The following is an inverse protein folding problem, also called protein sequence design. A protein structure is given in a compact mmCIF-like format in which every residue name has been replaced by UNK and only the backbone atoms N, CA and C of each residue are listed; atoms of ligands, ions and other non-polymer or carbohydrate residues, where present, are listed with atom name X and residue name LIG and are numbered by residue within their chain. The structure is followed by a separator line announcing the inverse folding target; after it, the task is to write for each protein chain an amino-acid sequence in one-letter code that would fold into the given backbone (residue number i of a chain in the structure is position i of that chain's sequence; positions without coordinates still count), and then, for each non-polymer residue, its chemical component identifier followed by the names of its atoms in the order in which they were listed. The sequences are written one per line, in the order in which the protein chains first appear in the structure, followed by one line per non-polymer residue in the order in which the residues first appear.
data_IF_596291384189
#
_entry.id   IF_596291384189
#
_cell.length_a   1.000
_cell.length_b   1.000
_cell.length_c   1.000
_cell.angle_alpha   90.00
_cell.angle_beta   90.00
_cell.angle_gamma   90.00
#
_symmetry.space_group_name_H-M   'P 1'
#
loop_
_entity.id
_entity.type
_entity.pdbx_description
1 polymer ?
#
# COMPACT_ATOMS: atom_id res chain seq x y z
N UNK A 1 11.44 13.58 -30.39
CA UNK A 1 10.14 14.23 -30.52
C UNK A 1 10.09 14.87 -29.34
N UNK A 2 8.98 16.07 -28.95
CA UNK A 2 8.98 16.50 -27.75
C UNK A 2 6.83 16.63 -28.00
N UNK A 3 6.21 15.87 -26.36
CA UNK A 3 5.03 16.37 -26.28
C UNK A 3 5.26 17.07 -24.80
N UNK A 4 3.78 18.29 -24.90
CA UNK A 4 3.29 19.23 -23.72
C UNK A 4 2.29 19.08 -23.67
N UNK A 5 1.42 18.38 -22.11
CA UNK A 5 0.46 18.50 -22.21
C UNK A 5 -0.40 19.25 -20.88
N UNK A 6 -1.44 19.57 -20.91
CA UNK A 6 -1.95 20.40 -19.75
C UNK A 6 -3.31 20.15 -19.48
N UNK A 7 -4.19 19.67 -18.45
CA UNK A 7 -5.22 19.14 -18.01
C UNK A 7 -5.96 20.10 -16.61
N UNK A 8 -6.88 20.26 -17.10
CA UNK A 8 -7.49 20.87 -15.63
C UNK A 8 -8.88 20.19 -15.47
N UNK A 9 -9.14 19.35 -14.26
CA UNK A 9 -9.87 18.72 -14.07
C UNK A 9 -10.49 19.64 -12.81
N UNK A 10 -12.22 18.92 -12.85
CA UNK A 10 -13.12 20.17 -12.08
C UNK A 10 -13.64 18.87 -11.17
N UNK A 11 -13.98 19.38 -9.72
CA UNK A 11 -14.50 18.20 -8.73
C UNK A 11 -15.82 18.76 -8.11
N UNK A 12 -16.41 18.57 -7.66
CA UNK A 12 -17.53 19.10 -7.16
C UNK A 12 -17.32 18.37 -5.50
N UNK A 13 -16.63 17.47 -5.03
CA UNK A 13 -16.54 16.80 -3.70
C UNK A 13 -16.01 17.91 -3.50
N UNK A 14 -14.69 18.83 -3.90
CA UNK A 14 -14.24 19.73 -3.38
C UNK A 14 -14.59 21.24 -3.22
N UNK A 15 -14.07 22.35 -2.38
CA UNK A 15 -14.90 23.50 -2.26
C UNK A 15 -14.04 24.79 -3.01
N UNK A 16 -14.53 25.60 -2.92
CA UNK A 16 -13.75 26.27 -3.59
C UNK A 16 -12.88 26.75 -4.59
N UNK A 17 -11.52 27.07 -4.51
CA UNK A 17 -10.35 27.15 -5.34
C UNK A 17 -9.59 25.79 -5.50
N UNK A 18 -10.28 25.07 -4.12
CA UNK A 18 -9.64 23.62 -4.40
C UNK A 18 -10.92 22.72 -4.88
N UNK A 19 -11.72 23.36 -6.07
CA UNK A 19 -12.93 22.64 -7.08
C UNK A 19 -11.85 22.04 -8.38
N UNK A 20 -11.08 22.80 -9.01
CA UNK A 20 -9.99 22.54 -9.69
C UNK A 20 -8.74 21.99 -9.41
N UNK A 21 -8.16 21.10 -9.84
CA UNK A 21 -6.65 20.65 -10.14
C UNK A 21 -6.03 20.66 -11.53
N UNK A 22 -4.83 20.95 -11.48
CA UNK A 22 -3.88 21.25 -12.46
C UNK A 22 -2.94 20.39 -12.90
N UNK A 23 -3.03 19.77 -13.71
CA UNK A 23 -1.74 18.70 -14.02
C UNK A 23 -1.59 18.51 -15.52
N UNK A 24 0.16 19.59 -15.47
CA UNK A 24 0.92 19.61 -16.36
C UNK A 24 1.42 18.54 -16.60
N UNK A 25 2.00 17.63 -17.96
CA UNK A 25 3.06 16.67 -18.51
C UNK A 25 3.52 17.14 -19.35
N UNK A 26 4.77 16.26 -19.74
CA UNK A 26 5.72 16.76 -20.52
C UNK A 26 6.74 15.92 -20.98
N UNK A 27 7.02 15.67 -22.21
CA UNK A 27 7.73 13.98 -22.39
C UNK A 27 8.49 14.79 -24.10
N UNK A 28 10.18 14.11 -23.48
CA UNK A 28 10.94 14.16 -24.88
C UNK A 28 11.31 12.94 -25.22
N UNK A 29 11.41 12.49 -26.13
CA UNK A 29 11.95 11.08 -26.66
C UNK A 29 12.77 11.48 -27.91
N UNK A 30 14.02 11.22 -28.05
CA UNK A 30 15.53 11.19 -28.96
C UNK A 30 15.78 9.86 -29.35
N UNK A 31 15.74 9.68 -30.69
CA UNK A 31 16.06 8.69 -31.22
C UNK A 31 18.04 8.63 -32.15
N UNK A 32 18.55 8.10 -30.65
CA UNK A 32 19.59 8.51 -30.92
C UNK A 32 20.36 7.93 -32.03
N UNK A 33 19.93 6.52 -32.62
CA UNK A 33 20.48 5.79 -33.76
C UNK A 33 20.43 6.45 -35.24
N UNK A 34 19.35 7.24 -34.99
CA UNK A 34 19.53 8.21 -36.74
C UNK A 34 20.87 9.41 -36.67
N UNK A 35 21.28 9.81 -35.56
CA UNK A 35 22.35 10.60 -35.92
C UNK A 35 23.14 10.01 -36.82
N UNK A 36 24.19 10.97 -37.15
CA UNK A 36 25.34 10.57 -37.95
C UNK A 36 26.66 9.86 -37.29
N UNK A 37 27.26 10.06 -35.98
CA UNK A 37 27.91 9.79 -35.14
C UNK A 37 28.10 8.51 -34.20
N UNK A 38 26.33 7.99 -34.59
CA UNK A 38 26.33 6.82 -34.44
C UNK A 38 25.94 5.73 -35.77
N UNK A 39 26.54 6.26 -37.10
CA UNK A 39 26.54 5.23 -37.76
C UNK A 39 27.41 3.74 -38.18
N UNK A 40 28.14 3.93 -37.18
CA UNK A 40 29.74 3.11 -37.13
C UNK A 40 28.97 1.97 -35.99
N UNK A 41 27.96 1.89 -35.54
CA UNK A 41 27.51 1.00 -34.60
C UNK A 41 26.04 0.31 -35.10
N UNK A 42 25.94 1.16 -36.74
CA UNK A 42 24.43 0.38 -37.03
C UNK A 42 24.10 -0.93 -37.52
N UNK A 43 25.48 -1.93 -37.75
CA UNK A 43 25.71 -2.50 -37.96
C UNK A 43 25.49 -4.12 -36.77
N UNK A 44 25.32 -3.52 -35.03
CA UNK A 44 25.16 -3.93 -34.09
C UNK A 44 23.73 -3.78 -33.68
N UNK A 45 23.40 -1.96 -33.58
CA UNK A 45 22.85 -2.03 -32.95
C UNK A 45 21.88 -1.15 -34.06
N UNK A 46 20.42 -1.75 -34.05
CA UNK A 46 20.05 -1.39 -35.16
C UNK A 46 18.51 -0.60 -34.74
N UNK A 47 18.57 -0.05 -33.97
CA UNK A 47 17.46 1.16 -32.57
C UNK A 47 18.01 1.27 -31.84
N UNK A 48 17.82 3.13 -31.35
CA UNK A 48 18.03 3.20 -29.88
C UNK A 48 17.44 4.66 -29.60
N UNK A 49 16.91 4.41 -28.61
CA UNK A 49 15.74 5.76 -28.40
C UNK A 49 16.23 5.90 -26.45
N UNK A 50 16.26 6.98 -26.44
CA UNK A 50 16.08 7.72 -24.92
C UNK A 50 15.01 8.11 -25.02
N UNK A 51 14.16 8.01 -23.80
CA UNK A 51 13.01 8.84 -23.47
C UNK A 51 12.64 9.34 -21.89
N UNK A 52 12.47 10.94 -21.92
CA UNK A 52 12.08 11.29 -20.40
C UNK A 52 10.66 12.01 -20.36
N UNK A 53 10.29 11.82 -19.21
CA UNK A 53 8.98 11.92 -19.03
C UNK A 53 8.69 12.64 -17.41
N UNK A 54 7.79 13.59 -17.48
CA UNK A 54 7.44 13.97 -15.96
C UNK A 54 6.04 14.75 -16.44
N UNK A 55 4.99 14.47 -15.33
CA UNK A 55 3.89 14.96 -15.34
C UNK A 55 3.48 15.05 -13.58
N UNK A 56 2.31 15.60 -14.08
CA UNK A 56 1.11 15.87 -12.35
C UNK A 56 -0.10 14.97 -12.59
N UNK A 57 -0.59 14.28 -11.94
CA UNK A 57 -2.16 13.46 -11.91
C UNK A 57 -2.49 13.86 -10.48
N UNK A 58 -3.96 13.83 -10.69
CA UNK A 58 -4.65 14.05 -9.42
C UNK A 58 -5.51 13.00 -9.35
N UNK A 59 -5.88 12.73 -8.25
CA UNK A 59 -7.53 11.61 -7.68
C UNK A 59 -7.95 12.82 -6.25
N UNK A 60 -9.10 12.02 -7.27
CA UNK A 60 -10.56 12.64 -5.68
C UNK A 60 -11.10 11.90 -5.41
N UNK A 61 -10.48 10.78 -4.77
CA UNK A 61 -11.18 9.43 -4.30
C UNK A 61 -11.70 9.80 -2.55
N UNK A 62 -12.16 11.01 -2.39
CA UNK A 62 -13.67 11.51 -1.37
C UNK A 62 -14.54 10.99 -1.46
N UNK A 63 -15.39 11.07 -0.49
CA UNK A 63 -16.92 10.77 -0.78
C UNK A 63 -17.56 11.77 -1.20
N UNK A 64 -18.89 11.94 -1.52
CA UNK A 64 -19.69 12.99 -2.15
C UNK A 64 -19.65 14.44 -1.48
N UNK A 65 -19.67 13.89 0.14
CA UNK A 65 -19.69 14.73 1.45
C UNK A 65 -19.32 14.98 2.64
N UNK A 66 -17.75 14.73 1.96
CA UNK A 66 -16.55 14.61 2.92
C UNK A 66 -16.12 16.21 3.19
N UNK A 67 -16.73 16.98 2.02
CA UNK A 67 -16.39 18.71 2.71
C UNK A 67 -17.42 18.74 3.64
N UNK A 68 -18.15 18.35 4.40
CA UNK A 68 -19.37 18.92 4.52
C UNK A 68 -19.89 18.69 5.72
N UNK A 69 -20.35 19.09 6.68
CA UNK A 69 -20.72 18.42 8.23
C UNK A 69 -21.75 17.99 8.17
N UNK A 70 -21.95 16.37 8.14
CA UNK A 70 -23.37 15.74 8.33
C UNK A 70 -23.46 15.83 9.82
N UNK A 71 -24.85 15.14 9.73
CA UNK A 71 -25.92 14.99 10.74
C UNK A 71 -26.68 13.94 10.64
N UNK A 72 -26.73 12.89 11.44
CA UNK A 72 -27.26 11.60 11.36
C UNK A 72 -28.54 11.62 12.31
N UNK A 73 -29.93 11.78 11.71
CA UNK A 73 -31.14 11.60 12.25
C UNK A 73 -30.97 10.30 13.14
N UNK A 74 -30.99 10.44 14.54
CA UNK A 74 -31.22 9.06 15.62
C UNK A 74 -32.37 8.22 15.82
N UNK A 75 -32.82 7.36 14.87
CA UNK A 75 -34.07 7.04 14.09
C UNK A 75 -34.04 5.26 15.53
N UNK A 76 -35.14 5.73 16.23
CA UNK A 76 -35.82 4.22 17.27
C UNK A 76 -36.57 3.30 16.08
N UNK A 77 -35.45 2.39 15.86
CA UNK A 77 -35.98 1.08 15.56
C UNK A 77 -35.80 0.65 16.81
N UNK A 78 -37.14 0.37 16.93
CA UNK A 78 -37.58 -0.74 17.74
C UNK A 78 -36.74 -2.27 17.74
N UNK A 79 -35.91 -2.46 18.20
CA UNK A 79 -35.46 -3.36 18.39
C UNK A 79 -33.60 -3.25 18.38
N UNK A 80 -33.35 -2.28 17.54
CA UNK A 80 -31.35 -2.39 17.16
C UNK A 80 -31.64 -0.79 17.97
N UNK A 81 -30.75 -1.64 19.03
CA UNK A 81 -29.63 -0.62 19.42
C UNK A 81 -28.36 0.22 19.03
N UNK A 82 -28.79 1.40 17.99
CA UNK A 82 -27.21 1.87 18.14
C UNK A 82 -27.03 2.29 19.02
N UNK A 83 -25.76 1.37 19.44
CA UNK A 83 -24.70 1.72 21.02
C UNK A 83 -23.47 2.84 20.16
N UNK A 84 -24.36 4.43 20.29
CA UNK A 84 -22.86 5.15 20.04
C UNK A 84 -22.47 5.49 21.61
N UNK A 85 -21.13 4.24 22.24
CA UNK A 85 -20.93 4.40 23.54
C UNK A 85 -21.74 5.18 24.58
N UNK A 86 -22.79 4.02 25.20
CA UNK A 86 -23.05 4.13 26.26
C UNK A 86 -24.35 5.49 25.97
N UNK A 87 -24.66 5.88 25.22
CA UNK A 87 -25.80 6.89 25.63
C UNK A 87 -27.12 6.21 24.80
N UNK A 88 -28.25 6.10 26.05
CA UNK A 88 -29.41 5.53 25.46
C UNK A 88 -30.24 6.72 24.25
N UNK A 89 -30.61 6.10 23.77
CA UNK A 89 -31.39 6.33 22.77
C UNK A 89 -32.07 7.77 22.46
N UNK A 90 -31.01 8.61 21.64
CA UNK A 90 -31.56 10.10 21.10
C UNK A 90 -32.31 10.06 21.26
N UNK A 91 -33.81 10.16 21.97
CA UNK A 91 -35.19 10.88 22.27
C UNK A 91 -34.68 12.28 22.81
N UNK A 92 -34.75 12.97 22.41
CA UNK A 92 -34.72 14.37 23.49
C UNK A 92 -36.13 14.47 24.21
N UNK A 93 -35.89 14.64 25.73
CA UNK A 93 -37.23 14.87 26.87
C UNK A 93 -37.68 16.32 27.28
N UNK A 94 -37.96 17.08 25.47
CA UNK A 94 -37.94 18.40 25.38
C UNK A 94 -39.86 17.94 25.09
N UNK A 95 -41.20 18.72 25.86
CA UNK A 95 -42.08 18.44 25.76
C UNK A 95 -42.74 17.40 25.96
N UNK A 96 -42.48 16.48 26.52
CA UNK A 96 -43.13 15.32 27.36
C UNK A 96 -43.61 14.37 25.45
N UNK A 97 -43.31 14.51 24.58
CA UNK A 97 -43.64 14.50 23.17
C UNK A 97 -42.14 12.85 23.08
N UNK A 98 -42.70 11.65 22.71
CA UNK A 98 -42.06 10.43 22.25
C UNK A 98 -41.61 10.88 20.82
N UNK A 99 -41.50 12.00 20.52
CA UNK A 99 -41.73 12.02 18.48
C UNK A 99 -40.35 12.86 18.29
N UNK A 100 -39.65 13.43 19.81
CA UNK A 100 -38.55 14.33 19.02
C UNK A 100 -37.53 13.47 18.79
N UNK A 101 -36.75 13.48 17.37
CA UNK A 101 -35.84 12.85 17.32
C UNK A 101 -34.65 13.69 17.07
N UNK A 102 -33.43 13.31 17.88
CA UNK A 102 -31.94 13.93 18.02
C UNK A 102 -31.89 13.95 16.72
N UNK A 103 -30.42 14.35 16.37
CA UNK A 103 -29.66 14.36 15.01
C UNK A 103 -28.43 14.65 15.68
N UNK A 104 -27.24 13.84 15.69
CA UNK A 104 -26.05 14.04 16.02
C UNK A 104 -25.22 14.59 14.95
N UNK A 105 -23.95 15.31 14.78
CA UNK A 105 -23.18 15.34 13.66
C UNK A 105 -21.86 14.20 13.77
N UNK A 106 -21.93 13.32 12.64
CA UNK A 106 -21.10 12.38 12.05
C UNK A 106 -20.19 12.60 11.49
N UNK A 107 -20.20 13.85 11.04
CA UNK A 107 -18.40 14.27 10.20
C UNK A 107 -18.21 15.57 10.47
N UNK A 108 -16.63 15.70 10.80
CA UNK A 108 -16.20 17.41 10.83
C UNK A 108 -16.43 17.55 9.45
N UNK A 109 -16.70 19.24 9.26
CA UNK A 109 -16.44 19.68 7.91
C UNK A 109 -14.86 20.24 7.55
N UNK A 110 -14.16 19.66 6.36
CA UNK A 110 -13.15 20.42 6.04
C UNK A 110 -13.53 20.41 4.59
N UNK A 111 -13.52 22.55 5.06
CA UNK A 111 -13.12 23.02 3.76
C UNK A 111 -12.16 22.99 2.81
N UNK A 112 -11.05 22.71 3.30
CA UNK A 112 -9.45 22.46 2.99
C UNK A 112 -9.09 21.41 2.31
N UNK A 113 -10.11 20.36 1.99
CA UNK A 113 -9.76 19.26 1.20
C UNK A 113 -9.47 19.83 -0.03
N UNK A 114 -8.95 18.93 -0.71
CA UNK A 114 -8.12 19.45 -2.13
C UNK A 114 -7.36 17.98 -3.26
N UNK A 115 -7.40 18.05 -4.17
CA UNK A 115 -6.72 17.20 -4.58
C UNK A 115 -5.32 16.08 -4.05
N UNK A 116 -5.33 14.88 -4.17
CA UNK A 116 -4.68 14.05 -4.10
C UNK A 116 -3.55 14.16 -5.13
N UNK A 117 -2.54 14.52 -5.24
CA UNK A 117 -1.87 14.59 -6.12
C UNK A 117 -0.22 13.78 -6.56
N UNK A 118 -0.15 13.06 -7.62
CA UNK A 118 1.17 12.50 -7.78
C UNK A 118 2.05 12.92 -8.63
N UNK A 119 3.24 13.56 -8.69
CA UNK A 119 4.18 13.40 -8.92
C UNK A 119 5.20 12.06 -10.26
N UNK A 120 5.11 12.20 -11.35
CA UNK A 120 6.02 11.11 -11.89
C UNK A 120 7.01 11.71 -12.89
N UNK A 121 7.85 11.02 -12.77
CA UNK A 121 9.46 10.78 -13.40
C UNK A 121 9.53 9.53 -13.85
N UNK A 122 9.89 9.31 -15.16
CA UNK A 122 10.33 8.55 -16.26
C UNK A 122 11.36 8.73 -16.72
N UNK A 123 12.67 7.58 -17.30
CA UNK A 123 13.68 7.89 -18.13
C UNK A 123 13.42 6.30 -18.31
N UNK A 124 13.79 5.92 -19.38
CA UNK A 124 13.51 5.04 -20.55
C UNK A 124 14.37 4.85 -21.52
N UNK A 125 15.58 3.72 -21.80
CA UNK A 125 16.31 3.45 -22.54
C UNK A 125 15.77 2.13 -23.78
N UNK A 126 15.25 2.46 -24.97
CA UNK A 126 15.13 1.17 -25.98
C UNK A 126 16.16 1.03 -26.70
N UNK A 127 16.53 -0.38 -26.85
CA UNK A 127 17.67 -0.48 -27.82
C UNK A 127 17.02 -2.03 -28.77
N UNK A 128 17.37 -1.55 -30.10
CA UNK A 128 17.02 -3.01 -30.35
C UNK A 128 18.80 -3.35 -31.46
N UNK A 129 19.15 -4.64 -31.50
CA UNK A 129 20.45 -5.10 -31.89
C UNK A 129 19.55 -6.41 -32.76
N UNK A 130 20.65 -6.44 -33.82
CA UNK A 130 20.60 -7.48 -34.67
C UNK A 130 19.11 -7.77 -35.90
N UNK A 131 18.91 -6.39 -36.25
CA UNK A 131 17.87 -6.08 -37.31
C UNK A 131 16.48 -6.78 -36.41
N UNK A 132 16.57 -5.86 -35.26
CA UNK A 132 15.37 -5.82 -34.83
C UNK A 132 15.35 -7.26 -33.78
N UNK A 133 16.16 -8.24 -34.00
CA UNK A 133 15.67 -9.84 -33.05
C UNK A 133 16.11 -9.56 -31.41
N UNK A 134 16.50 -8.77 -31.03
CA UNK A 134 16.40 -8.39 -29.80
C UNK A 134 16.23 -6.81 -29.81
N UNK A 135 15.34 -7.00 -28.64
CA UNK A 135 14.45 -5.24 -28.59
C UNK A 135 14.96 -5.35 -26.96
N UNK A 136 15.09 -4.57 -26.05
CA UNK A 136 16.13 -4.31 -25.04
C UNK A 136 15.07 -3.28 -24.50
N UNK A 137 14.30 -3.00 -23.25
CA UNK A 137 13.45 -1.94 -22.90
C UNK A 137 14.07 -1.90 -21.32
N UNK A 138 14.39 -0.88 -21.08
CA UNK A 138 15.20 -0.14 -19.71
C UNK A 138 14.29 0.34 -19.07
N UNK A 139 13.58 0.99 -18.49
CA UNK A 139 12.88 1.94 -17.61
C UNK A 139 12.97 2.32 -16.06
N UNK A 140 13.41 3.67 -15.86
CA UNK A 140 13.68 4.02 -14.33
C UNK A 140 12.79 4.83 -13.94
N UNK A 141 11.58 4.66 -13.00
CA UNK A 141 10.23 5.53 -12.41
C UNK A 141 10.82 5.93 -10.82
N UNK A 142 10.19 7.14 -10.96
CA UNK A 142 10.41 7.52 -9.68
C UNK A 142 8.66 8.34 -9.32
N UNK A 143 7.35 8.06 -8.65
CA UNK A 143 6.23 8.19 -8.54
C UNK A 143 6.23 9.04 -7.05
N UNK A 144 5.62 10.13 -7.22
CA UNK A 144 5.92 10.81 -5.36
C UNK A 144 3.92 11.22 -5.18
N UNK A 145 3.43 10.40 -4.30
CA UNK A 145 1.88 10.57 -4.19
C UNK A 145 1.87 11.91 -2.70
N UNK A 146 1.42 12.73 -3.10
CA UNK A 146 1.53 13.95 -1.47
C UNK A 146 -0.26 14.65 -1.53
N UNK A 147 -0.23 14.62 -0.59
CA UNK A 147 -1.70 15.20 -0.40
C UNK A 147 -2.64 14.08 -0.22
N UNK A 148 -2.27 12.94 0.19
CA UNK A 148 -3.06 11.74 0.75
C UNK A 148 -4.43 12.03 1.36
N UNK A 149 -5.51 11.69 0.56
CA UNK A 149 -6.74 11.49 1.47
C UNK A 149 -6.88 10.81 2.44
N UNK A 150 -6.78 10.83 3.60
CA UNK A 150 -6.85 9.85 4.21
C UNK A 150 -7.64 10.59 5.49
N UNK A 151 -8.37 9.20 6.00
CA UNK A 151 -8.91 9.29 7.13
C UNK A 151 -8.62 9.84 8.45
N UNK A 152 -8.38 10.38 8.92
CA UNK A 152 -7.04 10.26 10.91
C UNK A 152 -7.95 10.99 11.80
N UNK A 153 -7.59 9.59 12.40
CA UNK A 153 -8.33 9.89 14.25
C UNK A 153 -8.55 11.41 14.86
N UNK A 154 -9.51 11.63 15.46
CA UNK A 154 -9.33 13.13 16.18
C UNK A 154 -9.00 12.85 17.54
N UNK A 155 -8.79 13.84 18.94
CA UNK A 155 -9.37 13.46 19.87
C UNK A 155 -10.41 13.91 20.44
N UNK A 156 -10.45 12.65 21.58
CA UNK A 156 -12.44 12.50 21.71
C UNK A 156 -12.73 13.73 22.30
N UNK A 157 -12.18 14.74 22.25
CA UNK A 157 -12.44 16.02 23.07
C UNK A 157 -13.18 16.75 21.56
N UNK A 158 -13.03 16.68 20.72
CA UNK A 158 -13.71 17.42 19.74
C UNK A 158 -14.65 16.65 19.31
N UNK A 159 -15.37 15.38 20.11
CA UNK A 159 -16.80 14.72 19.79
C UNK A 159 -16.60 14.22 18.50
N UNK A 160 -15.60 14.19 17.49
CA UNK A 160 -15.57 13.12 16.46
C UNK A 160 -14.37 12.32 16.00
N UNK A 161 -14.57 11.11 16.15
CA UNK A 161 -13.96 10.06 16.07
C UNK A 161 -12.45 10.16 15.03
N UNK A 162 -12.69 11.15 13.76
CA UNK A 162 -12.27 10.86 12.67
C UNK A 162 -12.09 12.22 11.53
N UNK A 163 -11.97 12.85 10.73
CA UNK A 163 -11.79 13.58 9.79
C UNK A 163 -11.41 13.22 8.33
N UNK A 164 -12.00 13.53 7.65
CA UNK A 164 -10.76 13.39 6.48
C UNK A 164 -9.82 14.50 5.96
N UNK A 165 -8.62 14.12 5.74
CA UNK A 165 -7.59 15.22 5.48
C UNK A 165 -6.83 15.07 4.43
N UNK A 166 -6.19 16.06 4.12
CA UNK A 166 -4.98 15.64 3.37
C UNK A 166 -3.53 15.34 3.86
N UNK A 167 -3.13 14.40 4.59
CA UNK A 167 -2.06 13.96 4.90
C UNK A 167 -1.05 13.22 4.52
N UNK A 168 -0.15 13.20 4.73
CA UNK A 168 1.21 11.85 4.11
C UNK A 168 1.25 12.17 3.13
N UNK A 169 2.36 11.52 2.67
CA UNK A 169 3.51 11.01 1.13
C UNK A 169 4.05 10.12 1.14
N UNK A 170 4.01 9.34 -0.03
CA UNK A 170 4.50 7.76 -0.65
C UNK A 170 5.19 7.91 -1.89
N UNK A 171 5.85 7.67 -2.07
CA UNK A 171 7.19 7.35 -2.73
C UNK A 171 7.12 5.90 -3.50
N UNK A 172 6.82 5.33 -4.77
CA UNK A 172 7.19 4.59 -5.08
C UNK A 172 8.54 4.69 -6.19
N UNK A 173 9.55 4.26 -6.50
CA UNK A 173 10.33 3.70 -7.50
C UNK A 173 11.14 2.86 -7.82
N UNK A 174 11.59 2.52 -8.91
CA UNK A 174 11.71 1.32 -9.47
C UNK A 174 12.44 1.47 -10.65
N UNK A 175 12.86 -0.01 -11.38
CA UNK A 175 13.08 -0.49 -12.65
C UNK A 175 12.51 -1.37 -12.89
N UNK A 176 12.52 -0.74 -14.46
CA UNK A 176 11.80 -2.01 -15.41
C UNK A 176 12.52 -2.67 -16.58
N UNK A 177 12.75 -3.37 -16.90
CA UNK A 177 13.83 -4.65 -18.03
C UNK A 177 12.98 -5.27 -18.50
N UNK A 178 12.63 -5.10 -19.81
CA UNK A 178 11.76 -5.53 -20.78
C UNK A 178 12.99 -6.42 -21.73
N UNK A 179 12.75 -7.84 -22.11
CA UNK A 179 13.50 -8.38 -23.06
C UNK A 179 12.90 -9.32 -24.52
N UNK A 180 12.72 -9.07 -25.16
CA UNK A 180 11.97 -9.16 -26.73
C UNK A 180 13.04 -9.86 -27.31
N UNK A 181 13.06 -11.25 -27.82
CA UNK A 181 13.81 -12.15 -28.65
C UNK A 181 12.80 -12.55 -29.93
N UNK A 182 13.68 -12.59 -31.00
CA UNK A 182 13.06 -13.48 -31.90
C UNK A 182 14.39 -14.58 -32.21
N UNK A 183 14.48 -15.58 -31.36
CA UNK A 183 15.53 -16.81 -31.13
C UNK A 183 15.55 -17.51 -32.57
N UNK A 184 14.35 -17.73 -33.18
CA UNK A 184 14.50 -18.62 -34.11
C UNK A 184 13.02 -17.99 -35.61
N UNK A 185 13.60 -17.67 -36.13
CA UNK A 185 12.32 -17.58 -37.60
C UNK A 185 12.86 -17.54 -38.56
N UNK A 186 12.28 -18.89 -39.25
CA UNK A 186 12.09 -19.17 -40.82
C UNK A 186 11.12 -20.03 -41.44
N UNK A 187 10.73 -20.02 -42.84
CA UNK A 187 9.42 -20.47 -43.12
C UNK A 187 8.64 -21.64 -42.53
N UNK A 188 9.57 -22.30 -41.43
CA UNK A 188 8.13 -23.71 -41.06
C UNK A 188 8.54 -23.47 -39.27
N UNK A 189 9.02 -22.75 -39.08
CA UNK A 189 9.20 -22.40 -37.72
C UNK A 189 9.34 -20.97 -36.64
N UNK A 190 9.00 -20.95 -35.91
CA UNK A 190 8.97 -19.21 -35.24
C UNK A 190 9.03 -19.84 -34.16
N UNK A 191 10.31 -19.50 -33.08
CA UNK A 191 10.17 -19.09 -31.85
C UNK A 191 11.03 -17.40 -31.33
N UNK A 192 9.68 -17.49 -30.23
CA UNK A 192 9.99 -16.06 -29.11
C UNK A 192 10.29 -16.07 -28.23
N UNK A 193 10.78 -15.37 -27.68
CA UNK A 193 10.95 -14.77 -26.32
C UNK A 193 10.16 -13.53 -25.75
N UNK A 194 9.75 -13.46 -24.92
CA UNK A 194 9.40 -12.47 -23.73
C UNK A 194 9.64 -12.41 -22.67
N UNK A 195 10.76 -11.42 -21.56
CA UNK A 195 11.20 -11.51 -20.50
C UNK A 195 10.64 -10.48 -19.52
N UNK A 196 10.31 -10.15 -18.91
CA UNK A 196 9.80 -8.91 -18.02
C UNK A 196 10.49 -9.06 -17.05
N UNK A 197 10.76 -8.21 -15.70
CA UNK A 197 11.48 -8.20 -14.66
C UNK A 197 11.13 -6.64 -13.87
N UNK A 198 10.34 -6.48 -12.73
CA UNK A 198 10.55 -5.17 -12.04
C UNK A 198 10.83 -5.08 -10.62
N UNK A 199 11.65 -4.51 -10.41
CA UNK A 199 12.02 -4.10 -9.31
C UNK A 199 11.55 -2.38 -8.53
N UNK A 200 10.51 -2.69 -7.71
CA UNK A 200 10.03 -1.35 -7.13
C UNK A 200 10.50 -1.49 -5.52
N UNK A 201 10.67 -0.45 -5.48
CA UNK A 201 10.64 0.28 -3.79
C UNK A 201 10.03 1.62 -3.07
N UNK A 202 8.97 0.60 -2.12
CA UNK A 202 7.78 1.40 -1.94
C UNK A 202 8.34 2.27 -0.27
N UNK A 203 8.06 3.59 -0.06
CA UNK A 203 8.82 3.89 1.29
C UNK A 203 7.00 5.34 1.89
N UNK A 204 7.20 5.28 2.93
CA UNK A 204 5.98 6.19 3.38
C UNK A 204 7.15 7.55 4.10
N UNK A 205 7.09 8.59 3.09
CA UNK A 205 7.82 9.64 3.66
C UNK A 205 7.18 10.57 4.89
N UNK A 206 5.94 10.47 5.35
CA UNK A 206 5.30 11.56 5.55
C UNK A 206 3.94 11.26 6.08
N UNK A 207 3.61 10.86 7.26
CA UNK A 207 1.89 10.77 7.95
C UNK A 207 1.58 12.05 8.29
N UNK A 208 -0.12 12.13 8.80
CA UNK A 208 -0.68 12.87 9.45
C UNK A 208 0.71 13.48 10.89
N UNK A 209 -0.33 14.98 10.94
CA UNK A 209 0.72 15.90 11.73
C UNK A 209 1.23 14.95 13.31
N UNK A 210 2.22 15.46 13.28
CA UNK A 210 3.04 14.44 14.75
C UNK A 210 2.66 12.79 14.77
N UNK A 211 2.56 12.18 13.92
CA UNK A 211 2.12 10.72 13.46
C UNK A 211 3.89 9.91 12.99
N UNK A 212 4.42 9.46 13.79
CA UNK A 212 5.60 8.50 13.18
C UNK A 212 4.81 7.12 12.38
N UNK A 213 3.54 6.69 12.65
CA UNK A 213 3.03 5.59 12.64
C UNK A 213 1.60 5.41 12.45
N UNK A 214 1.48 4.54 11.94
CA UNK A 214 -0.17 4.20 11.44
C UNK A 214 -0.39 3.09 11.62
N UNK A 215 -1.09 2.22 12.28
CA UNK A 215 -1.69 1.17 12.47
C UNK A 215 -2.99 0.73 12.05
N UNK A 216 -3.17 -0.60 11.45
CA UNK A 216 -4.20 -1.19 10.81
C UNK A 216 -4.70 -2.65 11.12
N UNK A 217 -5.93 -2.51 11.45
CA UNK A 217 -6.27 -4.06 11.33
C UNK A 217 -6.46 -4.89 10.01
N UNK A 218 -6.59 -5.92 9.78
CA UNK A 218 -6.85 -6.85 8.82
C UNK A 218 -8.06 -7.33 9.48
N UNK A 219 -9.66 -7.40 8.32
CA UNK A 219 -10.49 -7.83 8.95
C UNK A 219 -10.91 -9.22 7.62
N UNK A 220 -10.59 -10.44 8.59
CA UNK A 220 -10.68 -11.31 8.04
C UNK A 220 -12.00 -12.22 8.30
N UNK A 221 -12.12 -11.93 9.50
CA UNK A 221 -13.76 -12.31 9.90
C UNK A 221 -13.83 -11.66 11.18
N UNK A 222 -14.92 -12.39 12.19
CA UNK A 222 -15.48 -11.78 13.03
C UNK A 222 -15.10 -12.09 14.09
N UNK A 223 -14.02 -12.90 14.23
CA UNK A 223 -12.84 -12.94 15.42
C UNK A 223 -11.32 -12.33 15.33
N UNK A 224 -10.97 -12.15 14.04
CA UNK A 224 -9.68 -11.82 13.69
C UNK A 224 -9.84 -10.25 13.05
N UNK A 225 -11.08 -9.42 13.84
CA UNK A 225 -11.52 -7.93 12.94
C UNK A 225 -10.16 -7.06 14.39
N UNK A 226 -9.97 -7.41 15.59
CA UNK A 226 -9.39 -6.16 16.17
C UNK A 226 -8.42 -6.29 16.48
N UNK A 227 -7.39 -6.89 16.26
CA UNK A 227 -5.51 -7.02 16.36
C UNK A 227 -4.81 -6.36 15.34
N UNK A 228 -4.33 -5.34 15.29
CA UNK A 228 -3.24 -4.72 14.32
C UNK A 228 -2.61 -5.35 14.12
N UNK A 229 -2.38 -5.74 12.76
CA UNK A 229 -2.00 -6.95 11.38
C UNK A 229 -1.08 -6.37 10.47
N UNK A 230 -1.29 -4.76 10.47
CA UNK A 230 -0.30 -3.82 9.60
C UNK A 230 -0.17 -2.08 10.76
N UNK A 231 1.53 -1.67 9.80
CA UNK A 231 1.79 -0.97 10.36
C UNK A 231 2.21 -0.13 8.75
N UNK A 232 2.05 1.05 9.06
CA UNK A 232 2.69 2.10 7.93
C UNK A 232 3.66 3.09 8.89
N UNK A 233 4.95 3.01 8.59
CA UNK A 233 6.23 3.94 9.45
C UNK A 233 6.33 4.17 8.68
N UNK A 234 6.75 6.31 8.70
CA UNK A 234 7.51 6.98 8.35
C UNK A 234 9.09 6.33 8.23
N UNK A 235 9.53 6.28 6.61
CA UNK A 235 10.58 5.61 6.18
C UNK A 235 10.63 4.24 6.18
N UNK A 236 9.75 3.56 6.01
CA UNK A 236 9.64 1.93 5.96
C UNK A 236 8.42 2.04 4.32
N UNK A 237 8.25 1.02 4.12
CA UNK A 237 7.12 0.41 3.30
C UNK A 237 6.10 0.07 3.56
N UNK A 238 5.13 0.76 3.16
CA UNK A 238 3.56 0.57 3.44
C UNK A 238 3.00 -0.45 3.45
N UNK A 239 2.41 -1.10 4.16
CA UNK A 239 1.58 -2.39 4.79
C UNK A 239 2.74 -3.18 5.39
N UNK A 240 3.86 -2.68 6.37
CA UNK A 240 4.58 -3.69 6.62
C UNK A 240 3.56 -4.49 8.14
N UNK A 241 4.06 -5.94 7.88
CA UNK A 241 3.56 -6.54 8.52
C UNK A 241 3.75 -6.27 10.08
N UNK A 242 3.23 -6.48 11.27
CA UNK A 242 3.34 -5.86 12.78
C UNK A 242 2.46 -7.28 13.90
N UNK A 243 3.54 -7.35 14.63
CA UNK A 243 3.04 -8.30 15.79
C UNK A 243 4.24 -8.75 16.27
N UNK A 244 3.78 -9.92 17.40
CA UNK A 244 5.33 -10.59 17.65
C UNK A 244 5.80 -11.43 17.39
N UNK A 245 7.46 -11.09 17.74
CA UNK A 245 8.77 -12.47 17.09
C UNK A 245 8.28 -13.84 18.08
N UNK A 246 7.98 -14.61 17.18
CA UNK A 246 7.54 -15.90 18.03
C UNK A 246 8.47 -16.77 18.12
N UNK A 247 9.01 -17.29 19.25
CA UNK A 247 10.48 -18.16 20.09
C UNK A 247 10.01 -19.31 20.30
N UNK A 248 9.09 -19.63 20.07
CA UNK A 248 8.83 -21.55 19.98
C UNK A 248 7.81 -21.11 21.29
N UNK A 249 7.63 -22.33 22.07
CA UNK A 249 6.81 -22.56 23.33
C UNK A 249 7.58 -22.58 24.45
N UNK A 250 6.96 -22.16 25.77
CA UNK A 250 7.36 -22.40 26.64
C UNK A 250 8.08 -23.49 27.34
N UNK A 251 8.96 -24.17 27.90
CA UNK A 251 9.70 -25.68 27.85
C UNK A 251 9.75 -25.53 29.44
N UNK A 252 9.36 -27.15 29.97
CA UNK A 252 9.43 -27.31 31.14
C UNK A 252 10.43 -26.52 32.37
N UNK A 253 11.50 -26.50 31.54
CA UNK A 253 13.09 -25.44 31.76
C UNK A 253 12.59 -24.59 32.82
N UNK A 254 11.46 -23.69 32.27
CA UNK A 254 11.55 -22.24 31.65
C UNK A 254 10.45 -22.08 33.46
N UNK A 255 10.11 -23.24 33.90
CA UNK A 255 9.58 -23.39 35.66
C UNK A 255 9.87 -23.99 36.39
N UNK A 256 9.44 -23.82 37.53
CA UNK A 256 10.33 -24.72 39.11
C UNK A 256 8.99 -25.29 39.08
N UNK A 257 9.06 -26.46 39.29
CA UNK A 257 7.74 -27.48 39.94
C UNK A 257 8.19 -27.58 41.18
N UNK A 258 6.55 -27.45 41.59
CA UNK A 258 6.53 -27.96 43.20
C UNK A 258 4.73 -28.53 43.30
N UNK A 259 5.71 -29.77 43.48
CA UNK A 259 4.42 -30.98 43.45
C UNK A 259 3.81 -31.20 42.10
N UNK A 260 2.61 -31.04 41.65
CA UNK A 260 2.11 -30.85 40.57
C UNK A 260 2.12 -29.35 40.12
N UNK A 261 2.58 -28.32 40.29
CA UNK A 261 2.41 -27.05 40.06
C UNK A 261 3.36 -26.75 39.46
N UNK A 262 3.68 -26.19 38.48
CA UNK A 262 4.79 -25.07 37.42
C UNK A 262 4.43 -24.09 37.61
N UNK A 263 5.13 -23.19 38.32
CA UNK A 263 5.46 -21.91 38.37
C UNK A 263 6.54 -21.07 37.59
N UNK A 264 6.55 -20.16 36.81
CA UNK A 264 7.44 -19.74 35.70
C UNK A 264 8.20 -18.57 36.50
N UNK A 265 9.35 -19.45 36.25
CA UNK A 265 10.67 -18.65 36.64
C UNK A 265 10.82 -16.69 36.79
N UNK A 266 11.39 -16.27 37.27
CA UNK A 266 11.38 -14.78 37.61
C UNK A 266 12.03 -14.26 36.32
N UNK A 267 12.85 -14.57 36.02
CA UNK A 267 13.69 -14.50 35.08
C UNK A 267 13.23 -14.79 33.28
N UNK A 268 12.00 -15.74 33.02
CA UNK A 268 11.44 -15.84 32.25
C UNK A 268 10.12 -15.06 31.85
N UNK A 269 10.31 -13.80 30.31
CA UNK A 269 9.03 -13.15 30.12
C UNK A 269 8.14 -13.92 29.84
N UNK A 270 6.63 -13.07 30.76
CA UNK A 270 5.27 -13.85 30.20
C UNK A 270 4.56 -12.89 29.66
N UNK A 271 3.59 -13.51 29.07
CA UNK A 271 2.23 -13.26 28.22
C UNK A 271 0.92 -12.61 29.06
N UNK A 272 0.30 -11.60 28.96
CA UNK A 272 -0.50 -11.41 29.38
C UNK A 272 -0.39 -11.27 31.24
N UNK A 273 -0.24 -12.55 31.48
CA UNK A 273 -0.27 -13.06 33.30
C UNK A 273 1.04 -14.15 33.99
N UNK A 274 1.70 -13.88 34.46
CA UNK A 274 2.44 -14.61 35.05
C UNK A 274 2.02 -15.78 35.87
N UNK A 275 0.71 -15.78 36.20
CA UNK A 275 -0.01 -16.59 36.95
C UNK A 275 -0.45 -18.08 35.90
N UNK A 276 -0.90 -17.61 34.86
CA UNK A 276 -1.65 -17.91 33.30
C UNK A 276 -0.35 -18.99 32.65
N UNK A 277 0.50 -18.29 32.29
CA UNK A 277 2.18 -18.93 31.73
C UNK A 277 2.08 -20.42 32.25
N UNK A 278 1.95 -21.06 30.79
CA UNK A 278 2.19 -22.46 31.29
C UNK A 278 3.04 -23.32 30.24
N UNK A 279 4.12 -24.72 30.79
CA UNK A 279 4.58 -25.30 29.60
C UNK A 279 3.80 -25.41 28.43
N UNK A 280 4.23 -25.39 27.16
CA UNK A 280 3.72 -25.51 25.70
C UNK A 280 2.94 -24.43 25.42
N UNK A 281 2.58 -23.30 26.05
CA UNK A 281 2.03 -22.32 25.66
C UNK A 281 2.88 -21.74 24.54
N UNK A 282 2.55 -20.89 23.72
CA UNK A 282 3.40 -20.03 22.93
C UNK A 282 4.56 -18.72 23.31
N UNK A 283 5.74 -18.49 22.93
CA UNK A 283 6.28 -17.46 24.08
C UNK A 283 7.02 -16.39 22.20
N UNK A 284 6.89 -15.52 22.85
CA UNK A 284 7.14 -14.40 22.39
C UNK A 284 8.77 -13.47 23.17
N UNK A 285 9.25 -12.62 21.63
CA UNK A 285 10.30 -12.01 22.31
C UNK A 285 9.93 -10.77 23.15
N UNK A 286 10.75 -10.80 24.27
CA UNK A 286 10.50 -9.08 25.20
C UNK A 286 11.73 -8.26 24.32
N UNK A 287 11.13 -7.35 23.67
CA UNK A 287 11.83 -6.69 22.93
C UNK A 287 12.71 -5.44 23.78
N UNK A 288 11.46 -5.34 24.58
CA UNK A 288 12.14 -3.45 25.84
C UNK A 288 12.54 -4.13 26.68
N UNK A 289 13.16 -5.73 26.98
CA UNK A 289 13.81 -6.32 28.03
C UNK A 289 12.94 -5.97 29.73
N UNK A 290 11.89 -5.81 29.75
CA UNK A 290 11.03 -5.30 31.19
C UNK A 290 10.25 -6.21 31.45
N UNK A 291 10.56 -7.91 30.89
CA UNK A 291 9.34 -9.35 31.55
C UNK A 291 8.26 -9.93 31.35
N UNK A 292 7.50 -8.55 31.05
CA UNK A 292 6.11 -8.30 30.45
C UNK A 292 6.41 -8.32 28.55
N UNK A 293 5.40 -9.74 28.06
CA UNK A 293 4.99 -9.17 26.87
C UNK A 293 4.01 -8.96 26.38
N UNK A 294 4.00 -7.76 25.99
CA UNK A 294 2.83 -6.90 25.99
C UNK A 294 2.76 -6.40 24.70
N UNK A 295 2.05 -4.92 24.11
CA UNK A 295 1.90 -4.47 23.09
C UNK A 295 3.39 -3.77 22.55
N UNK A 296 3.91 -3.32 23.52
CA UNK A 296 5.48 -2.68 23.26
C UNK A 296 6.47 -3.60 23.08
N UNK A 297 6.21 -4.62 22.50
CA UNK A 297 6.71 -5.92 22.31
C UNK A 297 6.20 -6.30 20.60
N UNK A 298 5.73 -5.65 19.60
CA UNK A 298 5.37 -5.45 18.85
C UNK A 298 6.12 -4.47 17.53
N UNK A 299 6.72 -5.30 16.64
CA UNK A 299 7.77 -5.13 15.54
C UNK A 299 7.05 -5.21 15.01
N UNK A 300 7.69 -5.20 13.67
CA UNK A 300 7.88 -5.21 11.98
C UNK A 300 8.36 -6.30 11.56
N UNK A 301 7.44 -7.48 11.56
CA UNK A 301 7.83 -8.97 11.37
C UNK A 301 7.53 -9.79 9.87
N UNK A 302 7.06 -8.81 9.13
CA UNK A 302 7.24 -8.99 7.50
C UNK A 302 6.82 -7.58 6.67
N UNK A 303 7.02 -8.36 5.13
CA UNK A 303 6.72 -6.97 4.53
C UNK A 303 6.15 -7.73 3.10
N UNK A 304 4.50 -7.68 3.14
CA UNK A 304 4.19 -7.53 1.39
C UNK A 304 4.62 -7.51 0.42
N UNK A 305 5.29 -5.90 0.30
CA UNK A 305 5.79 -5.96 -0.95
C UNK A 305 6.79 -6.80 -1.73
N UNK A 306 6.59 -6.98 -2.67
CA UNK A 306 7.95 -8.13 -3.26
C UNK A 306 9.30 -7.69 -3.51
N UNK A 307 10.49 -7.88 -3.27
CA UNK A 307 11.60 -7.77 -4.20
C UNK A 307 11.59 -7.69 -5.70
N UNK A 308 11.12 -8.41 -6.02
CA UNK A 308 10.67 -8.42 -7.70
C UNK A 308 9.88 -9.07 -7.79
N UNK A 309 8.85 -9.06 -9.12
CA UNK A 309 7.95 -9.77 -9.61
C UNK A 309 8.75 -9.83 -11.44
N UNK A 310 8.05 -10.58 -12.19
CA UNK A 310 8.26 -11.29 -13.96
C UNK A 310 7.40 -11.72 -14.12
N UNK A 311 7.98 -12.15 -15.45
CA UNK A 311 6.90 -12.65 -16.49
C UNK A 311 8.02 -13.45 -17.80
N UNK A 312 7.55 -14.78 -17.89
CA UNK A 312 8.90 -15.06 -18.83
C UNK A 312 7.79 -16.07 -19.93
N UNK A 313 7.81 -15.60 -21.15
CA UNK A 313 7.25 -16.32 -22.38
C UNK A 313 7.86 -16.60 -23.56
N UNK A 314 7.50 -18.05 -24.07
CA UNK A 314 7.85 -18.41 -25.01
C UNK A 314 6.83 -18.59 -25.81
N UNK A 315 7.05 -18.47 -27.19
CA UNK A 315 6.05 -19.06 -28.45
C UNK A 315 6.83 -19.24 -29.43
N UNK A 316 6.53 -20.28 -29.70
CA UNK A 316 6.56 -21.40 -30.59
C UNK A 316 5.40 -21.48 -31.60
N UNK A 317 5.67 -21.52 -33.46
CA UNK A 317 5.02 -21.95 -34.18
C UNK A 317 5.37 -22.73 -35.22
N UNK A 318 5.00 -23.68 -35.52
CA UNK A 318 5.77 -24.41 -36.48
C UNK A 318 4.13 -25.01 -37.04
N UNK A 319 4.26 -25.18 -38.94
CA UNK A 319 3.26 -26.02 -39.48
C UNK A 319 1.70 -25.43 -39.34
N UNK A 320 1.59 -24.74 -39.20
CA UNK A 320 0.31 -24.12 -38.16
C UNK A 320 -0.32 -24.80 -36.67
N UNK A 321 1.15 -24.95 -36.30
CA UNK A 321 0.25 -25.43 -34.51
C UNK A 321 1.37 -23.83 -34.14
N UNK A 322 0.74 -23.62 -33.01
CA UNK A 322 1.17 -22.71 -31.74
C UNK A 322 0.93 -23.32 -30.90
N UNK A 323 2.51 -22.85 -29.96
CA UNK A 323 2.26 -23.36 -28.23
C UNK A 323 2.88 -21.87 -27.56
N UNK A 324 2.07 -21.28 -26.46
CA UNK A 324 2.70 -20.28 -25.68
C UNK A 324 2.85 -21.04 -24.72
N UNK A 325 4.04 -20.42 -23.70
CA UNK A 325 4.55 -21.35 -22.09
C UNK A 325 4.88 -20.11 -21.75
N UNK A 326 4.00 -19.60 -20.53
CA UNK A 326 4.24 -18.57 -19.65
C UNK A 326 4.74 -18.76 -18.54
N UNK A 327 5.50 -17.81 -17.75
CA UNK A 327 5.44 -18.14 -16.43
C UNK A 327 5.78 -16.95 -16.04
N UNK A 328 5.06 -16.30 -14.44
CA UNK A 328 4.70 -15.83 -13.93
C UNK A 328 5.56 -15.60 -12.52
N UNK A 329 6.45 -14.81 -11.84
CA UNK A 329 6.66 -15.22 -10.31
C UNK A 329 6.52 -13.89 -9.70
N UNK A 330 6.11 -13.78 -8.27
CA UNK A 330 6.13 -12.35 -7.49
C UNK A 330 7.61 -13.28 -6.21
N UNK A 331 8.35 -12.50 -6.11
CA UNK A 331 9.51 -13.46 -4.94
C UNK A 331 9.93 -11.95 -3.68
N UNK A 332 10.26 -12.77 -2.66
CA UNK A 332 10.66 -11.79 -1.34
C UNK A 332 10.06 -11.63 -0.73
N UNK A 333 8.16 -11.34 -1.02
CA UNK A 333 7.50 -10.72 -0.40
C UNK A 333 7.18 -11.88 0.87
N UNK A 334 6.38 -11.44 1.89
CA UNK A 334 6.05 -12.27 3.26
C UNK A 334 4.32 -12.19 2.76
N UNK A 335 3.75 -13.22 3.15
CA UNK A 335 2.41 -13.53 2.83
C UNK A 335 2.06 -13.70 4.56
N UNK A 336 0.53 -12.95 5.04
CA UNK A 336 0.04 -13.04 6.32
C UNK A 336 -0.63 -14.15 6.04
N UNK A 337 -0.56 -15.60 6.99
CA UNK A 337 -1.55 -16.93 7.35
C UNK A 337 -2.24 -16.23 8.42
N UNK A 338 -3.29 -16.16 8.32
CA UNK A 338 -4.81 -16.07 8.63
C UNK A 338 -5.16 -17.28 9.81
N UNK A 339 -4.77 -18.67 9.21
CA UNK A 339 -5.19 -20.13 9.74
C UNK A 339 -4.66 -20.35 10.81
#
# INVERSE_FOLDING_TARGET
YATVSFRSDGSSKFRGDNRFGYFPSGSLAWGFMEEDFMKPLKSVVSSGKLRASWGLTGNNRVGEYDTYALYQILKDKVGDFISIGSLPSGVYPFENSLTSVGTVPTSLRNRKLKWETTEQWNLGLDLGFLDERIGLTVDWYRKTTRDLLLNTALPTSSGYFSAMKNVGKVRNQGIELTLNTTNIKNRHFSWTTNFNIAFNKNKVLELAENQSSLLSAAKFDQNYNSQYSYIAKVGYPMGMMYGFIYEGTYKYEDFDKVGDTYTLKRNVPYFSSESNTQPGMPKYADLNGDGIIDDNDRTMIGNGMPKHTGGFTNNFEYKGFDLSIFFQWSYGNDVLNAN
#
